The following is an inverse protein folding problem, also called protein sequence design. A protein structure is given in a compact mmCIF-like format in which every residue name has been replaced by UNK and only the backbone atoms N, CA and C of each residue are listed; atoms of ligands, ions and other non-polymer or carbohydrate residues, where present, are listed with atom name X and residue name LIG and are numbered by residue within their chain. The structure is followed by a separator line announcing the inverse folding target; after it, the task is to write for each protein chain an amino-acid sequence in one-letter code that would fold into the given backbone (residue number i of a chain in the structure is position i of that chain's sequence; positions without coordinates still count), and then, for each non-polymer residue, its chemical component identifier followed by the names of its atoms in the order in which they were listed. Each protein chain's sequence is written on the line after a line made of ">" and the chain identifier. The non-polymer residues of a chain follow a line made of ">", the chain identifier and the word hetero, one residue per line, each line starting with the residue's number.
data_IF_930081079265
#
_entry.id   IF_930081079265
#
_cell.length_a   1.000
_cell.length_b   1.000
_cell.length_c   1.000
_cell.angle_alpha   90.00
_cell.angle_beta   90.00
_cell.angle_gamma   90.00
#
_symmetry.space_group_name_H-M   'P 1'
#
loop_
_entity.id
_entity.type
_entity.pdbx_description
1 polymer ?
#
# COMPACT_ATOMS: atom_id res chain seq x y z
N UNK A 1 21.07 -18.20 10.66
CA UNK A 1 21.01 -17.12 11.65
C UNK A 1 20.46 -15.80 10.98
N UNK A 2 19.48 -15.58 10.30
CA UNK A 2 20.00 -14.02 9.36
C UNK A 2 19.70 -12.92 10.48
N UNK A 3 20.69 -11.68 10.15
CA UNK A 3 21.22 -10.79 11.11
C UNK A 3 20.66 -9.57 10.69
N UNK A 4 19.26 -9.57 10.69
CA UNK A 4 18.08 -8.38 10.57
C UNK A 4 16.46 -8.27 11.07
N UNK A 5 16.54 -7.65 11.96
CA UNK A 5 15.08 -7.18 12.38
C UNK A 5 13.85 -7.06 11.48
N UNK A 6 13.12 -7.62 11.61
CA UNK A 6 11.77 -7.59 11.00
C UNK A 6 11.35 -6.10 10.94
N UNK A 7 11.25 -5.24 9.87
CA UNK A 7 10.24 -4.12 10.37
C UNK A 7 9.48 -3.63 10.57
N UNK A 8 9.14 -2.92 12.21
CA UNK A 8 7.58 -2.82 12.49
C UNK A 8 6.91 -2.14 11.69
N UNK A 9 6.10 -3.04 11.04
CA UNK A 9 4.69 -1.95 10.29
C UNK A 9 3.96 -1.25 11.48
N UNK A 10 3.47 -0.12 11.03
CA UNK A 10 2.90 0.74 12.10
C UNK A 10 1.82 1.00 11.23
N UNK A 11 0.11 0.86 11.22
CA UNK A 11 -0.35 1.47 10.29
C UNK A 11 -0.65 3.22 10.69
N UNK A 12 -1.05 3.81 9.75
CA UNK A 12 -1.52 5.04 10.34
C UNK A 12 -2.61 4.88 11.77
N UNK A 13 -2.76 5.94 12.73
CA UNK A 13 -3.42 5.72 13.83
C UNK A 13 -4.22 7.21 13.78
N UNK A 14 -4.19 7.97 12.91
CA UNK A 14 -4.27 9.34 13.10
C UNK A 14 -5.61 9.81 11.83
N UNK A 15 -6.50 10.33 11.79
CA UNK A 15 -7.18 10.52 11.00
C UNK A 15 -6.38 11.80 10.09
N UNK A 16 -6.75 11.89 8.94
CA UNK A 16 -6.33 13.59 8.00
C UNK A 16 -6.39 14.53 8.64
N UNK A 17 -7.92 14.73 9.43
CA UNK A 17 -8.28 15.92 10.14
C UNK A 17 -7.35 15.62 11.65
N UNK A 18 -7.29 14.74 12.48
CA UNK A 18 -6.59 15.06 13.37
C UNK A 18 -4.83 15.13 13.34
N UNK A 19 -4.49 14.89 12.22
CA UNK A 19 -2.88 14.48 11.90
C UNK A 19 -3.27 16.21 11.08
N UNK A 20 -3.62 16.58 10.31
CA UNK A 20 -3.39 17.70 10.36
C UNK A 20 -3.55 19.32 11.42
N UNK A 21 -4.71 18.58 12.28
CA UNK A 21 -4.57 19.26 13.81
C UNK A 21 -3.51 19.46 14.64
N UNK A 22 -3.01 18.52 14.75
CA UNK A 22 -1.69 18.02 15.67
C UNK A 22 -0.48 18.74 14.88
N UNK A 23 -0.42 18.39 13.17
CA UNK A 23 1.07 19.08 12.65
C UNK A 23 0.83 20.53 12.98
N UNK A 24 -0.22 21.02 12.33
CA UNK A 24 -0.16 23.25 12.61
C UNK A 24 0.13 23.37 14.37
N UNK A 25 -0.50 21.95 15.22
CA UNK A 25 0.22 23.01 16.88
C UNK A 25 1.59 22.43 16.72
N UNK A 26 2.64 21.88 15.70
CA UNK A 26 3.79 21.60 16.32
C UNK A 26 3.89 22.55 15.42
N UNK A 27 3.23 23.34 13.75
CA UNK A 27 4.40 24.32 13.76
C UNK A 27 3.80 25.80 14.27
N UNK A 28 2.87 25.74 15.14
CA UNK A 28 2.88 26.97 15.80
C UNK A 28 3.88 27.09 16.92
N UNK A 29 4.75 26.12 17.30
CA UNK A 29 5.62 26.20 18.55
C UNK A 29 6.57 26.60 17.69
N UNK A 30 7.08 26.14 16.55
CA UNK A 30 8.37 26.35 15.83
C UNK A 30 8.57 28.03 15.73
N UNK A 31 7.88 28.96 15.97
CA UNK A 31 7.98 30.23 16.64
C UNK A 31 8.85 30.49 17.81
N UNK A 32 7.89 30.00 18.78
CA UNK A 32 8.72 30.08 20.40
C UNK A 32 10.30 29.22 20.07
N UNK A 33 10.40 28.13 19.64
CA UNK A 33 11.99 27.34 19.49
C UNK A 33 12.90 28.27 18.52
N UNK A 34 12.52 29.00 17.77
CA UNK A 34 13.48 29.84 16.97
C UNK A 34 13.93 30.87 18.84
N UNK A 35 13.38 31.19 19.27
CA UNK A 35 13.81 32.09 20.37
C UNK A 35 14.79 31.44 21.25
N UNK A 36 15.17 29.95 21.53
CA UNK A 36 15.84 29.03 22.25
C UNK A 36 17.08 28.73 21.73
N UNK A 37 18.34 28.52 22.68
CA UNK A 37 19.36 28.12 22.12
C UNK A 37 18.92 26.31 21.31
N UNK A 38 19.91 25.94 20.64
CA UNK A 38 20.15 25.09 19.43
C UNK A 38 20.51 23.66 21.04
N UNK A 39 20.45 23.88 22.18
CA UNK A 39 20.61 22.94 23.13
C UNK A 39 19.88 22.69 23.63
N UNK A 40 18.48 23.67 24.02
CA UNK A 40 17.37 23.62 25.03
C UNK A 40 16.99 22.34 24.59
N UNK A 41 16.56 21.52 25.94
CA UNK A 41 15.72 20.42 25.99
C UNK A 41 14.42 20.76 25.19
N UNK A 42 13.87 21.69 25.59
CA UNK A 42 12.27 21.51 25.13
C UNK A 42 12.45 21.37 23.18
N UNK A 43 13.44 22.03 22.38
CA UNK A 43 13.64 21.36 21.01
C UNK A 43 13.78 20.18 20.85
N UNK A 44 14.49 19.27 22.04
CA UNK A 44 14.47 17.77 21.53
C UNK A 44 13.04 17.29 21.84
N UNK A 45 12.26 17.96 23.15
CA UNK A 45 10.88 17.34 23.07
C UNK A 45 9.70 17.61 21.92
N UNK A 46 10.21 18.78 21.21
CA UNK A 46 9.47 18.41 20.58
C UNK A 46 9.61 18.02 18.72
N UNK A 47 11.09 17.83 18.64
CA UNK A 47 11.28 16.99 17.72
C UNK A 47 10.53 15.47 17.80
N UNK A 48 10.52 15.22 19.37
CA UNK A 48 10.54 13.68 19.52
C UNK A 48 8.82 13.81 19.41
N UNK A 49 8.21 14.44 19.69
CA UNK A 49 6.58 14.55 19.66
C UNK A 49 6.40 14.95 17.93
N UNK A 50 6.85 15.18 17.44
CA UNK A 50 6.55 15.73 15.70
C UNK A 50 6.76 14.89 14.99
N UNK A 51 8.11 13.70 15.28
CA UNK A 51 7.90 12.72 14.96
C UNK A 51 6.98 11.86 15.03
N UNK A 52 6.73 11.29 16.64
CA UNK A 52 5.42 11.09 17.01
C UNK A 52 4.29 10.92 16.35
N UNK A 53 4.27 12.12 15.99
CA UNK A 53 2.45 12.41 15.21
C UNK A 53 2.85 12.47 14.05
N UNK A 54 3.91 12.57 12.99
CA UNK A 54 4.07 12.19 11.87
C UNK A 54 3.87 10.17 11.25
N UNK A 55 4.33 9.53 12.40
CA UNK A 55 4.75 8.13 12.69
C UNK A 55 2.97 7.73 12.46
N UNK A 56 2.18 8.82 13.87
CA UNK A 56 0.76 8.33 13.74
C UNK A 56 0.32 8.82 12.06
N UNK A 57 0.21 9.53 11.84
CA UNK A 57 -0.40 10.04 10.71
C UNK A 57 -0.08 9.68 9.17
N UNK A 58 1.06 8.79 9.17
CA UNK A 58 1.29 8.30 8.04
C UNK A 58 1.73 6.71 7.98
N UNK A 59 1.96 6.58 8.96
CA UNK A 59 2.28 4.78 9.27
C UNK A 59 3.74 4.72 9.24
N UNK A 60 4.00 3.50 9.29
CA UNK A 60 5.12 3.04 9.08
C UNK A 60 5.78 1.79 7.89
N UNK A 61 6.44 1.89 7.05
CA UNK A 61 7.46 2.89 6.13
C UNK A 61 6.61 3.84 5.47
N UNK A 62 7.13 4.98 5.58
CA UNK A 62 6.45 5.95 4.84
C UNK A 62 7.66 6.82 4.93
N UNK A 63 8.34 7.25 3.39
CA UNK A 63 9.44 8.53 3.09
C UNK A 63 9.36 9.32 3.80
N UNK A 64 8.10 10.26 4.20
CA UNK A 64 7.83 11.47 5.37
C UNK A 64 8.54 11.32 6.69
N UNK A 65 8.65 10.71 7.36
CA UNK A 65 9.64 9.85 8.56
C UNK A 65 11.09 10.04 8.14
N UNK A 66 11.63 9.55 7.05
CA UNK A 66 13.02 9.89 6.67
C UNK A 66 13.02 11.10 6.13
N UNK A 67 12.84 11.83 5.29
CA UNK A 67 12.92 12.91 4.57
C UNK A 67 12.60 14.19 6.04
N UNK A 68 11.79 13.61 7.12
CA UNK A 68 11.92 14.74 8.33
C UNK A 68 13.24 14.71 9.04
N UNK A 69 13.11 13.05 8.93
CA UNK A 69 14.82 12.79 10.00
C UNK A 69 15.88 13.03 9.39
N UNK A 70 16.13 13.54 8.32
CA UNK A 70 17.43 14.27 7.45
C UNK A 70 17.41 14.98 7.19
N UNK A 71 16.23 15.95 7.61
CA UNK A 71 16.43 17.55 7.55
C UNK A 71 17.41 18.25 8.08
N UNK A 72 18.51 17.30 8.70
CA UNK A 72 19.69 18.11 9.64
C UNK A 72 20.02 18.72 8.16
N UNK A 73 21.08 19.91 8.40
CA UNK A 73 21.79 20.85 7.89
C UNK A 73 22.95 19.74 7.73
N UNK A 74 24.03 19.13 6.18
CA UNK A 74 25.41 18.87 6.10
C UNK A 74 26.22 19.81 6.88
N UNK A 75 27.27 19.73 7.69
CA UNK A 75 28.15 20.86 7.88
C UNK A 75 28.74 21.14 6.34
N UNK A 76 28.64 21.89 6.21
CA UNK A 76 29.79 22.75 5.21
C UNK A 76 30.86 22.75 5.95
N UNK A 77 32.15 22.48 4.81
CA UNK A 77 33.36 22.38 5.32
C UNK A 77 34.23 24.03 5.90
N UNK A 78 33.11 23.94 6.33
CA UNK A 78 33.57 25.89 7.15
C UNK A 78 33.72 25.77 8.34
N UNK A 79 33.28 24.36 9.29
CA UNK A 79 33.35 23.73 10.61
C UNK A 79 34.67 23.70 10.96
N UNK A 80 35.55 24.40 10.72
CA UNK A 80 37.20 23.94 10.94
C UNK A 80 37.67 26.29 11.55
N UNK A 81 36.76 26.53 11.32
CA UNK A 81 37.00 27.98 12.08
C UNK A 81 36.63 28.11 12.90
N UNK A 82 36.41 27.95 14.23
CA UNK A 82 36.92 29.03 15.48
C UNK A 82 35.60 29.70 16.53
N UNK A 83 34.46 29.72 15.58
CA UNK A 83 33.18 30.35 16.23
C UNK A 83 31.72 29.29 15.79
N UNK A 84 32.32 27.80 16.55
CA UNK A 84 31.07 27.30 16.31
C UNK A 84 29.93 27.39 16.71
N UNK A 85 29.80 27.86 17.53
CA UNK A 85 28.47 28.43 18.34
C UNK A 85 27.54 29.32 17.76
N UNK A 86 27.93 30.64 17.17
CA UNK A 86 27.11 30.59 16.11
C UNK A 86 27.17 30.18 14.98
N UNK A 87 27.67 29.60 14.27
CA UNK A 87 27.57 28.31 13.25
C UNK A 87 26.36 27.73 13.42
N UNK A 88 26.47 27.15 14.43
CA UNK A 88 25.50 25.85 15.55
C UNK A 88 23.81 26.26 15.66
N UNK A 89 24.00 27.83 16.07
CA UNK A 89 22.57 28.24 16.34
C UNK A 89 21.95 28.12 15.06
N UNK A 90 23.08 29.30 14.09
CA UNK A 90 22.23 29.62 12.32
C UNK A 90 21.67 28.40 11.79
N UNK A 91 22.56 27.05 11.98
CA UNK A 91 22.23 25.84 11.46
C UNK A 91 20.75 25.69 12.15
N UNK A 92 20.57 25.58 13.32
CA UNK A 92 19.67 25.25 14.35
C UNK A 92 18.24 25.67 13.22
N UNK A 93 18.60 27.38 13.11
CA UNK A 93 17.15 28.26 12.98
C UNK A 93 16.87 28.03 11.80
N UNK A 94 17.52 27.22 10.63
CA UNK A 94 17.51 27.01 9.12
C UNK A 94 16.67 25.47 9.36
N UNK A 95 17.26 24.23 9.96
CA UNK A 95 16.55 23.17 10.48
C UNK A 95 15.09 23.53 10.23
N UNK A 96 14.76 24.06 11.19
CA UNK A 96 13.75 24.87 11.90
C UNK A 96 12.80 25.55 10.85
N UNK A 97 13.31 26.09 10.40
CA UNK A 97 12.67 26.18 9.12
C UNK A 97 12.16 25.26 7.53
N UNK A 98 12.90 24.29 7.40
CA UNK A 98 12.99 23.35 6.72
C UNK A 98 12.37 22.31 7.52
N UNK A 99 12.14 21.92 8.46
CA UNK A 99 11.04 21.23 9.01
C UNK A 99 9.90 21.72 8.67
N UNK A 100 9.90 23.08 9.32
CA UNK A 100 8.06 23.98 9.19
C UNK A 100 7.39 23.86 7.45
N UNK A 101 8.78 23.72 6.57
CA UNK A 101 8.22 23.37 5.29
C UNK A 101 7.83 22.38 4.96
N UNK A 102 9.07 20.99 5.76
CA UNK A 102 8.21 19.72 5.62
C UNK A 102 6.79 19.49 6.06
N UNK A 103 6.29 20.15 7.20
CA UNK A 103 5.22 20.19 8.10
C UNK A 103 3.85 20.55 6.86
N UNK A 104 4.42 21.86 6.16
CA UNK A 104 3.66 22.44 5.62
C UNK A 104 3.08 21.59 4.14
N UNK A 105 4.24 20.68 3.78
CA UNK A 105 4.25 19.59 2.37
C UNK A 105 3.25 18.31 3.00
N UNK A 106 3.40 17.57 4.67
CA UNK A 106 2.85 17.26 4.67
C UNK A 106 0.95 17.36 4.93
N UNK A 107 1.00 18.70 5.29
CA UNK A 107 -0.48 19.06 5.36
C UNK A 107 -1.36 19.25 4.69
N UNK A 108 -0.04 19.07 3.15
CA UNK A 108 -0.97 19.65 1.87
C UNK A 108 -1.40 17.69 1.21
N UNK A 109 -0.23 17.12 1.87
CA UNK A 109 -0.68 15.61 1.23
C UNK A 109 -1.66 14.99 1.68
N UNK A 110 -1.68 15.49 3.03
CA UNK A 110 -3.04 14.98 4.13
C UNK A 110 -4.24 15.55 3.52
N UNK A 111 -4.32 16.88 3.09
CA UNK A 111 -5.27 17.47 2.52
C UNK A 111 -5.68 16.89 1.21
N UNK A 112 -4.85 16.33 0.06
CA UNK A 112 -4.99 15.90 -0.91
C UNK A 112 -5.21 14.36 -0.99
N UNK A 113 -4.60 13.86 -0.12
CA UNK A 113 -4.82 12.31 -0.29
C UNK A 113 -5.54 11.98 1.45
N UNK A 114 -5.25 12.47 2.41
CA UNK A 114 -6.14 12.68 3.53
C UNK A 114 -7.48 12.57 3.72
N UNK A 115 -8.12 13.01 2.37
CA UNK A 115 -9.52 13.09 2.09
C UNK A 115 -10.09 12.53 1.80
N UNK A 116 -9.86 10.93 1.58
CA UNK A 116 -10.79 9.93 1.63
C UNK A 116 -10.72 8.88 3.31
N UNK A 117 -10.35 9.83 4.08
CA UNK A 117 -10.75 9.68 5.14
C UNK A 117 -11.20 10.19 6.46
N UNK A 118 -12.85 10.65 5.92
CA UNK A 118 -14.08 11.34 7.12
C UNK A 118 -15.44 11.44 6.14
N UNK A 119 -15.18 9.63 6.31
CA UNK A 119 -16.99 9.02 6.96
C UNK A 119 -16.82 7.80 6.81
N UNK A 120 -16.92 6.85 7.94
CA UNK A 120 -17.63 6.79 8.99
C UNK A 120 -17.61 6.59 10.46
N UNK A 121 -17.36 7.10 11.50
CA UNK A 121 -18.23 6.92 12.86
C UNK A 121 -19.72 7.18 13.27
N UNK A 122 -20.28 6.42 12.04
CA UNK A 122 -21.83 7.25 12.33
C UNK A 122 -22.37 5.14 11.96
N UNK A 123 -22.66 4.45 12.32
CA UNK A 123 -22.73 3.28 12.20
C UNK A 123 -22.21 2.05 11.86
N UNK A 124 -22.03 1.33 12.39
CA UNK A 124 -21.62 -0.38 11.84
C UNK A 124 -22.59 -0.53 10.31
N UNK A 125 -22.61 0.05 9.57
CA UNK A 125 -22.80 -0.20 8.23
C UNK A 125 -21.76 -0.26 7.51
N UNK A 126 -21.14 -1.90 7.02
CA UNK A 126 -20.01 -2.11 6.21
C UNK A 126 -20.41 -1.00 4.77
N UNK A 127 -18.85 -0.26 4.54
CA UNK A 127 -19.38 0.38 3.15
C UNK A 127 -19.17 -0.78 2.34
N UNK A 128 -20.07 -0.60 1.93
CA UNK A 128 -20.76 -1.77 0.86
C UNK A 128 -20.23 -1.93 -0.49
N UNK A 129 -19.21 -2.14 0.14
CA UNK A 129 -18.05 -2.95 -1.50
C UNK A 129 -19.31 -3.78 -2.43
N UNK A 130 -19.35 -2.85 -3.69
CA UNK A 130 -20.58 -3.40 -4.57
C UNK A 130 -20.40 -5.08 -4.67
N UNK A 131 -21.37 -5.90 -5.06
CA UNK A 131 -20.94 -7.33 -5.08
C UNK A 131 -19.90 -7.60 -5.70
N UNK A 132 -19.44 -6.86 -7.00
CA UNK A 132 -18.51 -6.97 -8.07
C UNK A 132 -17.30 -7.56 -7.40
N UNK A 133 -16.66 -8.35 -8.45
CA UNK A 133 -15.56 -9.43 -8.17
C UNK A 133 -14.90 -9.06 -9.22
N UNK A 134 -13.52 -8.78 -9.46
CA UNK A 134 -12.82 -9.01 -10.65
C UNK A 134 -12.08 -10.30 -10.73
N UNK A 135 -12.29 -11.13 -11.71
CA UNK A 135 -11.81 -12.25 -12.01
C UNK A 135 -10.43 -11.71 -13.30
N UNK A 136 -9.23 -12.27 -13.04
CA UNK A 136 -8.14 -12.03 -14.08
C UNK A 136 -7.96 -13.52 -14.08
N UNK A 137 -7.91 -14.27 -15.53
CA UNK A 137 -7.24 -15.24 -16.09
C UNK A 137 -6.34 -15.32 -17.10
N UNK A 138 -5.51 -16.67 -17.15
CA UNK A 138 -5.44 -16.61 -18.50
C UNK A 138 -6.16 -17.71 -19.70
N UNK A 139 -5.16 -18.89 -19.94
CA UNK A 139 -5.71 -19.45 -21.09
C UNK A 139 -6.92 -20.81 -20.75
N UNK A 140 -7.06 -20.86 -18.95
CA UNK A 140 -7.98 -21.76 -18.22
C UNK A 140 -9.01 -21.22 -17.94
N UNK A 141 -9.94 -21.55 -19.50
CA UNK A 141 -11.44 -20.99 -19.37
C UNK A 141 -12.20 -21.62 -18.65
N UNK A 142 -11.85 -23.09 -17.93
CA UNK A 142 -12.90 -23.92 -17.09
C UNK A 142 -12.72 -22.98 -16.06
N UNK A 143 -11.24 -22.99 -15.05
CA UNK A 143 -11.17 -22.31 -13.94
C UNK A 143 -11.25 -21.06 -13.56
N UNK A 144 -11.76 -20.37 -14.78
CA UNK A 144 -12.85 -19.13 -14.50
C UNK A 144 -13.89 -19.27 -14.66
N UNK A 145 -14.63 -20.09 -15.54
CA UNK A 145 -15.88 -20.59 -15.32
C UNK A 145 -16.59 -20.81 -13.87
N UNK A 146 -15.96 -21.70 -13.71
CA UNK A 146 -15.86 -22.32 -12.31
C UNK A 146 -15.75 -21.21 -10.94
N UNK A 147 -15.03 -20.38 -10.77
CA UNK A 147 -15.04 -19.09 -10.25
C UNK A 147 -15.87 -18.29 -10.28
N UNK A 148 -15.87 -17.58 -11.45
CA UNK A 148 -17.49 -16.96 -11.72
C UNK A 148 -18.87 -17.83 -11.27
N UNK A 149 -18.90 -18.96 -11.41
CA UNK A 149 -20.21 -19.34 -11.06
C UNK A 149 -20.09 -19.61 -9.39
N UNK A 150 -19.32 -19.70 -8.79
CA UNK A 150 -18.82 -19.77 -7.33
C UNK A 150 -19.07 -18.59 -6.83
N UNK A 151 -18.48 -17.52 -7.34
CA UNK A 151 -18.72 -16.12 -6.80
C UNK A 151 -20.31 -15.62 -6.71
N UNK A 152 -20.56 -15.95 -8.09
CA UNK A 152 -22.49 -16.06 -8.57
C UNK A 152 -23.06 -16.91 -7.76
N UNK A 153 -23.16 -18.01 -7.17
CA UNK A 153 -23.71 -18.37 -6.18
C UNK A 153 -23.65 -17.87 -4.67
N UNK A 154 -22.43 -17.57 -4.36
CA UNK A 154 -22.31 -16.72 -3.03
C UNK A 154 -22.68 -15.02 -2.94
N UNK A 155 -23.17 -14.73 -4.20
CA UNK A 155 -24.56 -13.83 -4.17
C UNK A 155 -23.27 -12.50 -4.80
N UNK A 156 -22.33 -12.73 -5.39
CA UNK A 156 -21.48 -11.91 -6.26
C UNK A 156 -21.44 -11.60 -7.56
N UNK A 157 -21.01 -10.86 -8.38
CA UNK A 157 -20.84 -10.44 -9.62
C UNK A 157 -19.56 -10.20 -10.18
N UNK A 158 -19.09 -11.39 -11.04
CA UNK A 158 -18.04 -11.81 -11.27
C UNK A 158 -17.59 -10.74 -12.34
N UNK A 159 -16.71 -10.19 -12.43
CA UNK A 159 -16.25 -9.10 -13.91
C UNK A 159 -14.93 -9.83 -14.44
N UNK A 160 -15.12 -10.25 -15.65
CA UNK A 160 -13.83 -10.70 -15.99
C UNK A 160 -12.87 -9.10 -16.78
N UNK A 161 -11.82 -8.96 -16.48
CA UNK A 161 -11.32 -7.70 -16.94
C UNK A 161 -10.96 -7.87 -18.85
N UNK A 162 -10.68 -8.91 -18.94
CA UNK A 162 -10.33 -9.05 -20.43
C UNK A 162 -11.43 -9.29 -21.49
N UNK A 163 -12.61 -9.56 -20.94
CA UNK A 163 -13.94 -9.35 -21.71
C UNK A 163 -14.94 -8.54 -21.93
N UNK A 164 -14.02 -7.48 -20.93
CA UNK A 164 -15.22 -5.91 -21.40
C UNK A 164 -14.14 -5.54 -22.79
N UNK A 165 -15.41 -4.75 -23.17
CA UNK A 165 -14.96 -3.68 -24.53
C UNK A 165 -14.13 -2.75 -24.45
N UNK A 166 -12.86 -3.22 -24.77
CA UNK A 166 -11.86 -1.83 -24.38
C UNK A 166 -12.09 -0.56 -24.87
N UNK A 167 -13.09 -0.11 -25.95
CA UNK A 167 -13.67 1.55 -25.98
C UNK A 167 -12.44 2.38 -26.25
N UNK A 168 -10.86 1.62 -26.59
CA UNK A 168 -9.44 2.79 -26.64
C UNK A 168 -9.06 3.00 -24.97
N UNK A 169 -9.98 2.40 -24.17
CA UNK A 169 -9.11 2.48 -22.97
C UNK A 169 -7.83 1.51 -22.82
N UNK A 170 -7.36 1.66 -21.72
CA UNK A 170 -5.84 0.70 -20.86
C UNK A 170 -6.35 0.18 -20.03
N UNK A 171 -5.90 -1.40 -19.48
CA UNK A 171 -6.19 -1.77 -18.46
C UNK A 171 -6.50 -1.01 -16.96
N UNK A 172 -5.68 0.43 -17.10
CA UNK A 172 -5.71 0.91 -15.77
C UNK A 172 -6.68 1.76 -15.74
N UNK A 173 -7.23 2.53 -16.66
CA UNK A 173 -8.63 3.48 -17.34
C UNK A 173 -9.80 2.32 -16.78
N UNK A 174 -9.75 0.94 -17.54
CA UNK A 174 -10.81 -0.11 -17.08
C UNK A 174 -11.18 -0.38 -15.36
N UNK A 175 -9.97 -0.30 -15.07
CA UNK A 175 -9.87 -0.74 -13.18
C UNK A 175 -10.18 0.41 -12.75
N UNK A 176 -10.11 1.92 -13.08
CA UNK A 176 -10.63 3.18 -12.27
C UNK A 176 -12.15 3.36 -12.76
N UNK A 177 -12.24 2.94 -13.77
CA UNK A 177 -13.96 3.01 -14.10
C UNK A 177 -14.80 2.01 -13.48
N UNK A 178 -13.78 0.71 -12.83
CA UNK A 178 -14.53 -0.02 -11.60
C UNK A 178 -13.95 0.24 -10.68
N UNK A 179 -14.26 1.56 -9.73
CA UNK A 179 -13.57 2.02 -8.73
C UNK A 179 -14.16 1.48 -7.37
N UNK A 180 -15.63 0.88 -7.73
CA UNK A 180 -16.65 0.22 -7.13
C UNK A 180 -16.73 -1.15 -6.31
N UNK A 181 -15.00 -1.76 -7.62
CA UNK A 181 -15.30 -2.87 -7.09
C UNK A 181 -13.55 -3.17 -5.85
N UNK A 182 -14.22 -3.92 -4.60
CA UNK A 182 -13.37 -3.94 -3.82
C UNK A 182 -12.50 -5.16 -3.17
N UNK A 183 -12.68 -6.48 -4.77
CA UNK A 183 -11.68 -7.56 -4.39
C UNK A 183 -11.38 -8.21 -5.48
N UNK A 184 -10.69 -8.53 -5.97
CA UNK A 184 -9.76 -9.71 -6.91
C UNK A 184 -9.38 -11.00 -6.92
N UNK A 185 -9.65 -11.71 -7.53
CA UNK A 185 -9.71 -13.13 -7.90
C UNK A 185 -8.39 -13.06 -9.29
N UNK A 186 -7.34 -13.78 -9.08
CA UNK A 186 -6.11 -13.96 -9.81
C UNK A 186 -5.61 -15.61 -10.22
N UNK A 187 -6.38 -16.20 -11.27
CA UNK A 187 -5.89 -17.87 -11.54
C UNK A 187 -4.83 -17.83 -12.19
N UNK A 188 -3.42 -18.01 -11.58
CA UNK A 188 -2.27 -18.45 -11.87
C UNK A 188 -2.38 -19.96 -12.74
N UNK A 189 -2.06 -20.18 -13.92
CA UNK A 189 -2.34 -21.36 -14.62
C UNK A 189 -1.57 -21.46 -15.36
N UNK A 190 -0.57 -22.62 -15.69
CA UNK A 190 0.66 -22.86 -16.58
C UNK A 190 0.56 -22.61 -18.13
N UNK A 191 0.28 -21.59 -18.32
CA UNK A 191 -0.29 -21.14 -19.60
C UNK A 191 1.07 -21.37 -20.90
N UNK A 192 2.00 -20.28 -20.12
CA UNK A 192 3.54 -19.88 -20.81
C UNK A 192 4.32 -21.00 -20.23
N UNK A 193 5.77 -20.89 -20.82
CA UNK A 193 6.85 -21.51 -20.16
C UNK A 193 7.85 -20.07 -20.57
N UNK A 194 8.63 -20.12 -19.42
CA UNK A 194 10.26 -19.26 -19.30
C UNK A 194 11.16 -20.07 -18.43
N UNK A 195 12.28 -19.77 -19.07
CA UNK A 195 13.55 -19.35 -18.24
C UNK A 195 14.30 -18.26 -18.14
N UNK A 196 15.66 -18.63 -17.23
CA UNK A 196 16.06 -17.41 -16.92
C UNK A 196 16.95 -17.24 -18.25
N UNK A 197 17.65 -15.93 -18.64
CA UNK A 197 18.81 -16.07 -19.54
C UNK A 197 19.71 -17.01 -19.10
N UNK A 198 20.23 -18.04 -19.87
CA UNK A 198 21.47 -18.81 -19.89
C UNK A 198 21.02 -19.90 -19.48
N UNK A 199 19.24 -19.97 -19.76
CA UNK A 199 18.89 -21.77 -19.03
C UNK A 199 17.76 -22.13 -20.10
N UNK A 200 18.44 -22.04 -20.70
CA UNK A 200 17.36 -21.94 -22.18
C UNK A 200 16.77 -23.50 -22.43
N UNK A 201 18.04 -24.65 -21.57
CA UNK A 201 17.36 -25.93 -21.63
C UNK A 201 16.44 -26.21 -20.02
N UNK A 202 15.84 -25.42 -19.65
CA UNK A 202 15.34 -25.39 -18.14
C UNK A 202 13.92 -24.64 -18.43
N UNK A 203 13.09 -24.72 -19.27
CA UNK A 203 11.97 -24.29 -19.60
C UNK A 203 11.10 -24.65 -18.48
N UNK A 204 10.33 -23.53 -17.42
CA UNK A 204 9.38 -24.70 -16.57
C UNK A 204 8.24 -23.32 -17.07
N UNK A 205 7.09 -24.25 -16.65
CA UNK A 205 5.48 -23.73 -16.75
C UNK A 205 5.56 -22.37 -15.79
N UNK A 206 4.63 -21.27 -16.38
CA UNK A 206 5.15 -19.77 -15.46
C UNK A 206 3.21 -19.79 -16.10
N UNK A 207 2.56 -18.55 -15.11
CA UNK A 207 1.59 -18.09 -15.19
C UNK A 207 2.03 -16.51 -16.46
N UNK A 208 0.80 -16.56 -17.82
CA UNK A 208 0.98 -15.99 -18.34
C UNK A 208 1.31 -14.54 -18.30
N UNK A 209 1.99 -13.43 -18.84
CA UNK A 209 2.44 -12.80 -18.58
C UNK A 209 1.75 -11.51 -17.74
N UNK A 210 0.42 -11.04 -19.02
CA UNK A 210 -0.28 -10.34 -18.43
C UNK A 210 -1.39 -10.60 -17.64
N UNK A 211 -1.47 -11.36 -17.07
CA UNK A 211 -2.07 -12.24 -15.86
C UNK A 211 -1.12 -11.51 -14.39
N UNK A 212 0.24 -11.74 -14.98
CA UNK A 212 1.41 -11.00 -13.66
C UNK A 212 1.03 -9.80 -13.86
N UNK A 213 1.02 -9.01 -14.60
CA UNK A 213 0.92 -7.87 -14.74
C UNK A 213 -0.74 -6.93 -14.40
N UNK A 214 -1.56 -7.67 -14.60
CA UNK A 214 -2.87 -7.32 -14.16
C UNK A 214 -2.99 -7.48 -12.36
N UNK A 215 -2.25 -8.51 -12.07
CA UNK A 215 -1.60 -9.36 -10.61
C UNK A 215 -1.39 -8.10 -10.18
N UNK A 216 -0.41 -7.58 -10.47
CA UNK A 216 0.54 -6.46 -9.67
C UNK A 216 -0.17 -5.20 -10.02
N UNK A 217 -0.90 -5.12 -10.87
CA UNK A 217 -2.09 -3.58 -10.67
C UNK A 217 -3.10 -3.36 -9.84
N UNK A 218 -3.65 -4.96 -9.65
CA UNK A 218 -4.77 -5.23 -8.29
C UNK A 218 -4.17 -4.95 -7.22
N UNK A 219 -3.30 -5.30 -6.82
CA UNK A 219 -2.34 -5.74 -5.60
C UNK A 219 -1.92 -4.32 -5.01
N UNK A 220 -1.57 -3.16 -6.18
CA UNK A 220 -0.95 -1.70 -5.54
C UNK A 220 -2.25 -0.67 -5.66
N UNK A 221 -3.61 -1.42 -6.48
CA UNK A 221 -4.67 -0.15 -6.01
C UNK A 221 -5.83 -1.06 -4.98
N UNK A 222 -5.69 -2.27 -4.85
CA UNK A 222 -6.81 -2.89 -3.91
C UNK A 222 -6.20 -3.19 -2.42
N UNK A 223 -4.96 -3.30 -2.38
CA UNK A 223 -3.58 -3.72 -1.56
C UNK A 223 -3.92 -4.95 -1.38
N UNK A 224 -3.15 -5.85 -1.09
CA UNK A 224 -2.66 -6.94 -0.97
C UNK A 224 -3.93 -8.01 -0.07
N UNK A 225 -4.52 -7.30 0.94
CA UNK A 225 -5.39 -7.92 1.58
C UNK A 225 -6.92 -8.38 0.98
N UNK A 226 -6.81 -7.73 -0.42
CA UNK A 226 -8.07 -7.69 -1.22
C UNK A 226 -7.77 -8.05 -2.53
N UNK A 227 -6.60 -9.04 -2.53
CA UNK A 227 -6.71 -9.36 -3.99
C UNK A 227 -5.80 -11.26 -3.83
N UNK A 228 -6.74 -12.44 -4.14
CA UNK A 228 -6.45 -13.46 -3.60
C UNK A 228 -5.83 -14.44 -5.06
N UNK A 229 -5.01 -15.10 -5.38
CA UNK A 229 -4.17 -15.94 -6.35
C UNK A 229 -4.76 -17.23 -6.03
N UNK A 230 -5.28 -17.72 -6.92
CA UNK A 230 -5.92 -19.25 -6.98
C UNK A 230 -4.67 -19.66 -7.98
N UNK A 231 -3.74 -20.76 -7.99
CA UNK A 231 -3.42 -21.46 -8.61
C UNK A 231 -2.95 -23.10 -8.65
N UNK A 232 -2.76 -23.67 -9.91
CA UNK A 232 -2.42 -25.28 -10.11
C UNK A 232 -1.40 -25.33 -10.76
N UNK A 233 -1.11 -26.58 -10.70
CA UNK A 233 0.18 -27.22 -11.30
C UNK A 233 1.46 -26.46 -10.98
N UNK A 234 2.77 -26.91 -11.30
CA UNK A 234 4.18 -26.99 -11.01
C UNK A 234 4.09 -25.35 -11.96
N UNK A 235 4.05 -23.94 -11.17
CA UNK A 235 4.52 -22.75 -12.08
C UNK A 235 5.38 -22.05 -10.99
N UNK A 236 6.46 -21.71 -11.57
CA UNK A 236 7.38 -20.73 -11.31
C UNK A 236 6.44 -19.23 -10.15
N UNK A 237 6.09 -18.97 -9.47
CA UNK A 237 5.38 -17.70 -8.85
C UNK A 237 6.34 -16.77 -9.40
N UNK A 238 5.90 -15.28 -8.78
CA UNK A 238 6.63 -14.37 -9.57
C UNK A 238 7.45 -14.44 -8.52
N UNK A 239 8.71 -14.08 -8.09
CA UNK A 239 9.73 -13.98 -7.28
C UNK A 239 9.52 -13.17 -6.15
N UNK A 240 8.90 -11.61 -5.95
CA UNK A 240 8.19 -10.56 -5.21
C UNK A 240 7.18 -10.73 -4.96
N UNK A 241 6.56 -11.77 -4.88
CA UNK A 241 4.94 -12.17 -4.43
C UNK A 241 4.92 -12.26 -2.94
N UNK A 242 6.05 -12.32 -2.16
CA UNK A 242 5.93 -12.24 -0.79
C UNK A 242 4.73 -11.76 0.24
N UNK A 243 3.79 -12.24 0.65
CA UNK A 243 2.44 -11.76 1.44
C UNK A 243 1.33 -11.59 1.02
N UNK A 244 1.22 -12.29 -0.22
CA UNK A 244 0.09 -12.80 -0.98
C UNK A 244 -1.04 -14.06 -0.60
N UNK A 245 -2.44 -14.02 -0.63
CA UNK A 245 -3.07 -15.25 -0.26
C UNK A 245 -3.23 -16.25 -1.92
N UNK A 246 -2.12 -17.19 -1.39
CA UNK A 246 -2.31 -18.46 -2.62
C UNK A 246 -2.97 -19.92 -2.24
N UNK A 247 -4.37 -19.86 -3.08
CA UNK A 247 -5.17 -20.88 -2.89
C UNK A 247 -4.84 -21.71 -3.47
N UNK A 248 -4.31 -23.16 -3.74
CA UNK A 248 -4.58 -24.49 -4.30
C UNK A 248 -5.02 -24.97 -5.01
N UNK A 249 -5.52 -25.33 -6.17
CA UNK A 249 -6.38 -26.38 -6.55
C UNK A 249 -5.91 -27.25 -7.53
N UNK A 250 -6.34 -28.11 -7.86
CA UNK A 250 -5.70 -29.55 -8.63
C UNK A 250 -6.67 -29.51 -9.44
N UNK A 251 -7.84 -30.29 -9.95
CA UNK A 251 -8.16 -30.41 -10.44
C UNK A 251 -9.88 -29.50 -11.09
N UNK A 252 -10.36 -28.89 -10.20
CA UNK A 252 -11.29 -27.72 -9.67
C UNK A 252 -11.21 -26.54 -8.80
N UNK A 253 -11.70 -25.48 -8.89
CA UNK A 253 -11.45 -24.36 -8.30
C UNK A 253 -12.88 -24.73 -7.06
N UNK A 254 -13.70 -25.69 -7.17
CA UNK A 254 -14.61 -26.08 -6.03
C UNK A 254 -13.78 -26.41 -4.80
N UNK A 255 -12.73 -27.09 -5.05
CA UNK A 255 -11.61 -27.58 -3.69
C UNK A 255 -11.42 -26.54 -2.87
N UNK A 256 -11.22 -25.33 -3.59
CA UNK A 256 -10.83 -24.01 -2.60
C UNK A 256 -12.35 -23.18 -2.28
N UNK A 257 -13.52 -23.84 -2.68
CA UNK A 257 -14.78 -23.11 -2.25
C UNK A 257 -14.60 -22.54 -0.63
N UNK A 258 -14.07 -23.17 0.42
CA UNK A 258 -14.38 -22.84 1.41
C UNK A 258 -13.02 -21.67 1.80
N UNK A 259 -12.11 -21.56 1.36
CA UNK A 259 -11.25 -21.43 1.68
C UNK A 259 -11.53 -19.72 0.68
N UNK A 260 -12.04 -19.70 -0.67
CA UNK A 260 -12.76 -18.50 -1.25
C UNK A 260 -13.30 -17.76 -0.08
N UNK A 261 -14.63 -18.40 0.57
CA UNK A 261 -15.29 -17.94 1.02
C UNK A 261 -14.88 -17.28 2.65
N UNK A 262 -13.90 -17.78 3.11
CA UNK A 262 -12.81 -17.19 3.90
C UNK A 262 -12.57 -15.88 3.98
N UNK A 263 -11.89 -16.10 2.57
CA UNK A 263 -11.02 -14.19 2.12
C UNK A 263 -11.96 -13.81 1.89
N UNK A 264 -13.22 -13.81 1.36
CA UNK A 264 -14.04 -12.94 0.99
C UNK A 264 -14.34 -12.13 2.52
N UNK A 265 -14.67 -13.18 3.15
CA UNK A 265 -15.35 -12.42 5.06
C UNK A 265 -14.34 -11.60 5.13
N UNK A 266 -12.54 -12.32 5.43
CA UNK A 266 -12.12 -11.77 5.74
C UNK A 266 -11.91 -10.51 5.25
N UNK A 267 -11.91 -10.10 4.21
CA UNK A 267 -12.15 -8.76 3.59
C UNK A 267 -13.24 -7.76 3.61
N UNK A 268 -14.17 -8.25 4.72
CA UNK A 268 -15.38 -7.73 5.03
C UNK A 268 -16.54 -7.86 4.37
N UNK A 269 -16.68 -8.76 3.37
CA UNK A 269 -17.68 -8.73 2.68
C UNK A 269 -18.95 -9.81 3.14
N UNK A 270 -19.86 -9.57 3.34
CA UNK A 270 -20.93 -10.86 3.11
C UNK A 270 -21.41 -12.25 2.29
N UNK A 271 -21.16 -12.97 2.48
CA UNK A 271 -21.38 -13.99 1.67
C UNK A 271 -22.38 -15.29 2.33
N UNK A 272 -23.46 -14.95 0.85
CA UNK A 272 -24.95 -15.89 0.98
C UNK A 272 -23.93 -17.50 0.97
N UNK A 273 -24.53 -18.75 2.21
CA UNK A 273 -24.29 -19.83 2.36
C UNK A 273 -25.68 -20.85 1.71
#
# INVERSE_FOLDING_TARGET
>A
MTKYPKEERIPPSLSSSQAIELIKKQMEQIDKLLQLHCDDPEVRKWDNLTEQVIIRAFGKPHDNLDVYSSAYDVPSISSWTGNSNGIHQNSFIKTLHNKRSLLEGFIEQLKIFGSTEKSQDLSIIPKSFSKKVFIVHGHNEQAKTELALILTRLGFEPIILHEQPSQGMTIIEKLEKHSDVGFAFILLTPDDKGCKEGQEDNLRPRARQNVVFEFGLFAGKLGRNRVCCLYTGDIEPPSDLHGLIYLPFKNSVNESQLDIVKELRAAGYEVKI
#
